data_IF_552915195667
#
_entry.id   IF_552915195667
#
_cell.length_a   1.000
_cell.length_b   1.000
_cell.length_c   1.000
_cell.angle_alpha   90.00
_cell.angle_beta   90.00
_cell.angle_gamma   90.00
#
_symmetry.space_group_name_H-M   'P 1'
#
loop_
_entity.id
_entity.type
_entity.pdbx_description
1 polymer ?
#
# COMPACT_ATOMS: atom_id res chain seq x y z
N UNK A 1 9.82 -18.69 5.31
CA UNK A 1 10.79 -18.15 5.92
C UNK A 1 12.41 -19.10 5.68
N UNK A 2 12.19 -19.95 6.70
CA UNK A 2 13.32 -21.04 6.98
C UNK A 2 13.82 -21.65 5.70
N UNK A 3 13.41 -22.16 5.25
CA UNK A 3 13.66 -23.17 4.15
C UNK A 3 14.06 -22.44 2.84
N UNK A 4 13.94 -20.96 2.94
CA UNK A 4 13.94 -20.17 1.37
C UNK A 4 14.72 -18.77 1.90
N UNK A 5 15.67 -18.61 2.15
CA UNK A 5 16.49 -17.44 2.94
C UNK A 5 16.81 -16.57 1.72
N UNK A 6 16.86 -16.72 0.77
CA UNK A 6 17.45 -16.01 -0.49
C UNK A 6 15.87 -15.59 -1.56
N UNK A 7 14.87 -15.98 -0.71
CA UNK A 7 13.51 -15.59 -1.56
C UNK A 7 13.45 -14.01 -1.53
N UNK A 8 13.70 -13.14 -2.69
CA UNK A 8 13.26 -12.30 -3.14
C UNK A 8 11.93 -11.81 -3.94
N UNK A 9 11.23 -12.54 -4.49
CA UNK A 9 9.89 -12.54 -5.29
C UNK A 9 9.02 -13.86 -4.15
N UNK A 10 7.47 -13.20 -4.01
CA UNK A 10 7.22 -14.14 -3.56
C UNK A 10 5.34 -13.90 -4.34
N UNK A 11 4.85 -14.53 -5.18
CA UNK A 11 3.42 -14.30 -5.36
C UNK A 11 2.47 -15.07 -4.73
N UNK A 12 1.56 -14.70 -3.89
CA UNK A 12 0.35 -15.25 -2.64
C UNK A 12 -0.89 -14.68 -3.46
N UNK A 13 -1.22 -14.01 -4.61
CA UNK A 13 -2.41 -13.79 -5.41
C UNK A 13 -3.72 -15.01 -4.75
N UNK A 14 -4.59 -14.39 -4.88
CA UNK A 14 -5.48 -15.62 -4.61
C UNK A 14 -5.77 -16.24 -3.22
N UNK A 15 -4.84 -16.41 -2.06
CA UNK A 15 -4.62 -17.36 -0.93
C UNK A 15 -5.30 -16.89 -0.38
N UNK A 16 -5.45 -18.05 0.60
CA UNK A 16 -6.47 -17.54 1.98
C UNK A 16 -5.69 -16.65 2.85
N UNK A 17 -4.91 -16.31 2.59
CA UNK A 17 -3.26 -15.47 3.89
C UNK A 17 -4.41 -14.51 4.14
N UNK A 18 -4.76 -14.56 5.25
CA UNK A 18 -5.40 -13.28 5.74
C UNK A 18 -4.68 -12.51 6.86
N UNK A 19 -3.47 -13.31 7.33
CA UNK A 19 -2.38 -12.22 7.41
C UNK A 19 -1.22 -12.30 6.80
N UNK A 20 -0.30 -11.36 6.78
CA UNK A 20 1.10 -11.50 6.62
C UNK A 20 1.71 -11.89 7.75
N UNK A 21 1.42 -11.84 8.82
CA UNK A 21 2.20 -12.63 10.07
C UNK A 21 2.41 -13.89 9.81
N UNK A 22 1.52 -14.82 8.99
CA UNK A 22 1.74 -16.08 8.35
C UNK A 22 2.49 -16.45 7.91
N UNK A 23 3.44 -15.43 6.87
CA UNK A 23 5.16 -15.13 6.24
C UNK A 23 5.98 -15.96 7.35
N UNK A 24 5.54 -15.47 8.31
CA UNK A 24 6.86 -15.78 9.54
C UNK A 24 7.62 -14.63 9.57
N UNK A 25 8.66 -14.70 10.75
CA UNK A 25 9.79 -13.54 10.27
C UNK A 25 11.28 -13.48 9.84
N UNK A 26 11.11 -14.55 8.81
CA UNK A 26 12.57 -14.87 8.49
C UNK A 26 12.62 -14.62 6.79
N UNK A 27 11.56 -13.53 5.91
CA UNK A 27 11.54 -13.21 5.13
C UNK A 27 12.33 -11.90 4.68
N UNK A 28 13.19 -11.73 5.41
CA UNK A 28 14.08 -10.47 5.43
C UNK A 28 14.66 -9.66 3.95
N UNK A 29 14.94 -10.81 3.29
CA UNK A 29 15.35 -10.53 1.42
C UNK A 29 14.33 -10.52 0.57
N UNK A 30 13.31 -10.37 1.39
CA UNK A 30 11.92 -10.21 0.38
C UNK A 30 11.88 -9.02 -0.45
N UNK A 31 12.12 -8.90 -1.58
CA UNK A 31 11.69 -7.40 -2.10
C UNK A 31 10.38 -7.46 -2.79
N UNK A 32 10.03 -8.13 -2.85
CA UNK A 32 8.40 -8.39 -4.06
C UNK A 32 7.51 -9.05 -3.76
N UNK A 33 6.49 -8.42 -3.04
CA UNK A 33 5.23 -9.14 -2.70
C UNK A 33 4.20 -9.03 -3.12
N UNK A 34 3.68 -10.00 -3.96
CA UNK A 34 1.97 -9.87 -4.34
C UNK A 34 1.11 -10.61 -3.64
N UNK A 35 -0.19 -10.12 -2.84
CA UNK A 35 -1.07 -11.16 -1.85
C UNK A 35 -2.14 -9.74 -2.23
N UNK A 36 -2.77 -10.01 -4.12
CA UNK A 36 -3.82 -9.39 -4.19
C UNK A 36 -4.73 -10.78 -3.81
N UNK A 37 -6.55 -9.96 -3.67
CA UNK A 37 -7.25 -10.82 -3.22
C UNK A 37 -7.21 -11.61 -2.33
N UNK A 38 -6.65 -11.17 -1.18
CA UNK A 38 -6.46 -12.69 0.20
C UNK A 38 -7.15 -12.15 1.22
N UNK A 39 -7.94 -11.33 0.66
CA UNK A 39 -9.05 -10.89 2.31
C UNK A 39 -8.03 -10.56 3.06
N UNK A 40 -6.78 -9.55 2.74
CA UNK A 40 -5.91 -8.77 4.43
C UNK A 40 -6.97 -7.43 4.85
N UNK A 41 -7.15 -7.58 6.24
CA UNK A 41 -7.54 -6.93 6.64
C UNK A 41 -6.57 -5.69 7.68
N UNK A 42 -5.54 -6.27 7.60
CA UNK A 42 -4.69 -5.60 8.14
C UNK A 42 -2.84 -5.80 7.73
N UNK A 43 -2.08 -5.40 7.56
CA UNK A 43 -0.60 -5.83 7.23
C UNK A 43 0.04 -6.27 8.42
N UNK A 44 -0.56 -6.80 9.15
CA UNK A 44 0.46 -7.19 10.75
C UNK A 44 1.25 -7.90 10.42
N UNK A 45 2.56 -8.00 10.86
CA UNK A 45 3.49 -8.87 10.75
C UNK A 45 4.34 -8.27 9.60
N UNK A 46 4.03 -7.01 8.58
CA UNK A 46 4.94 -6.98 7.36
C UNK A 46 6.13 -6.15 7.49
N UNK A 47 6.63 -5.39 9.07
CA UNK A 47 7.53 -5.26 9.29
C UNK A 47 8.47 -6.32 9.44
N UNK A 48 8.49 -7.63 9.32
CA UNK A 48 9.14 -8.69 8.99
C UNK A 48 9.57 -8.41 7.87
N UNK A 49 9.40 -7.69 6.92
CA UNK A 49 9.82 -7.72 5.08
C UNK A 49 10.80 -6.38 5.17
N UNK A 50 11.60 -5.70 6.37
CA UNK A 50 12.25 -4.33 5.65
C UNK A 50 12.75 -3.81 4.70
N UNK A 51 13.52 -4.99 4.34
CA UNK A 51 13.67 -4.96 2.47
C UNK A 51 12.81 -4.78 1.28
N UNK A 52 11.51 -5.12 1.77
CA UNK A 52 10.32 -5.07 0.44
C UNK A 52 10.55 -3.27 -0.18
N UNK A 53 10.51 -3.68 -1.31
CA UNK A 53 10.69 -2.21 -2.64
C UNK A 53 9.52 -2.62 -3.09
N UNK A 54 8.81 -3.66 -3.56
CA UNK A 54 7.53 -3.68 -4.33
C UNK A 54 5.79 -4.43 -3.29
N UNK A 55 5.10 -3.59 -2.75
CA UNK A 55 4.14 -4.48 -2.57
C UNK A 55 3.18 -4.15 -3.44
N UNK A 56 2.40 -5.49 -3.78
CA UNK A 56 1.23 -5.52 -4.62
C UNK A 56 -0.11 -5.98 -3.24
N UNK A 57 -1.10 -5.43 -2.87
CA UNK A 57 -2.10 -5.94 -2.09
C UNK A 57 -3.68 -5.12 -2.36
N UNK A 58 -3.30 -5.23 -3.63
CA UNK A 58 -4.74 -5.00 -4.46
C UNK A 58 -6.00 -6.01 -4.19
N UNK A 59 -7.23 -5.08 -4.10
CA UNK A 59 -8.87 -6.20 -3.81
C UNK A 59 -8.57 -7.00 -2.58
N UNK A 60 -8.21 -5.80 -1.39
CA UNK A 60 -8.29 -6.06 0.06
C UNK A 60 -9.08 -5.79 0.98
N UNK A 61 -9.47 -5.41 1.59
CA UNK A 61 -9.96 -4.73 3.02
C UNK A 61 -8.78 -4.00 3.75
N UNK A 62 -7.98 -3.10 3.61
CA UNK A 62 -7.16 -2.55 4.45
C UNK A 62 -7.90 -1.16 4.21
N UNK A 63 -7.83 -0.73 5.50
CA UNK A 63 -8.14 0.83 5.52
C UNK A 63 -7.40 1.45 6.37
N UNK A 64 -6.01 0.67 6.78
CA UNK A 64 -4.94 1.49 8.25
C UNK A 64 -3.61 1.39 7.62
N UNK A 65 -2.75 2.35 7.13
CA UNK A 65 -1.49 1.88 6.40
C UNK A 65 -0.54 2.57 7.68
N UNK A 66 -0.85 2.52 8.86
CA UNK A 66 -0.17 2.70 9.73
C UNK A 66 1.46 1.97 9.95
N UNK A 67 1.19 0.47 9.49
CA UNK A 67 2.31 -0.24 9.82
C UNK A 67 3.14 -0.23 8.32
N UNK A 68 2.72 0.34 7.25
CA UNK A 68 3.86 0.49 6.24
C UNK A 68 4.63 1.49 6.27
N UNK A 69 4.83 2.49 7.23
CA UNK A 69 5.61 3.14 8.13
C UNK A 69 7.11 2.21 8.50
N UNK A 70 6.70 1.33 8.47
CA UNK A 70 8.29 0.61 8.65
C UNK A 70 8.98 0.09 7.55
N UNK A 71 8.63 0.17 5.77
CA UNK A 71 9.00 -0.47 5.06
C UNK A 71 9.79 0.82 4.35
N UNK A 72 10.93 1.28 4.60
CA UNK A 72 11.87 2.13 4.75
C UNK A 72 12.72 2.33 2.83
N UNK A 73 12.20 0.74 2.56
CA UNK A 73 12.69 0.61 0.60
C UNK A 73 11.88 0.61 -0.17
N UNK A 74 10.29 0.55 0.44
CA UNK A 74 9.26 0.45 -0.18
C UNK A 74 9.52 1.49 -1.67
N UNK A 75 9.33 1.03 -3.15
CA UNK A 75 9.39 2.12 -4.01
C UNK A 75 7.90 1.93 -4.73
N UNK A 76 7.48 0.75 -4.89
CA UNK A 76 6.05 0.59 -5.49
C UNK A 76 5.19 0.21 -4.55
N UNK A 77 3.75 0.55 -4.63
CA UNK A 77 2.60 0.22 -3.51
C UNK A 77 1.52 0.20 -4.27
N UNK A 78 0.84 -0.71 -4.33
CA UNK A 78 -0.50 -0.66 -4.94
C UNK A 78 -1.44 -1.42 -3.87
N UNK A 79 -2.50 -0.23 -3.76
CA UNK A 79 -3.86 -0.38 -2.42
C UNK A 79 -4.65 -0.54 -3.54
N UNK A 80 -5.28 -0.60 -4.80
CA UNK A 80 -6.15 -0.63 -5.78
C UNK A 80 -7.43 -1.45 -5.34
N UNK A 81 -8.66 -1.19 -5.07
CA UNK A 81 -9.95 -1.68 -4.60
C UNK A 81 -9.86 -2.24 -3.10
N UNK A 82 -8.69 -1.24 -2.36
CA UNK A 82 -8.58 -1.43 -0.92
C UNK A 82 -10.16 -0.96 0.07
N UNK A 83 -10.18 -0.20 1.29
CA UNK A 83 -11.35 0.10 1.54
C UNK A 83 -10.93 1.28 2.87
N UNK A 84 -9.57 2.24 1.89
CA UNK A 84 -9.25 3.14 2.49
C UNK A 84 -10.08 4.01 2.20
N UNK A 85 -10.83 4.66 3.87
CA UNK A 85 -11.80 6.04 3.97
C UNK A 85 -11.14 7.70 4.09
N UNK A 86 -10.33 7.71 4.52
CA UNK A 86 -9.33 8.32 5.58
C UNK A 86 -8.27 9.04 4.63
N UNK A 87 -7.75 10.26 3.73
CA UNK A 87 -6.86 10.44 3.30
C UNK A 87 -5.66 11.05 4.25
N UNK A 88 -6.29 10.88 5.53
CA UNK A 88 -4.93 11.07 6.93
C UNK A 88 -4.22 9.91 6.73
N UNK A 89 -4.55 8.86 6.37
CA UNK A 89 -3.71 7.59 5.96
C UNK A 89 -2.52 7.63 4.74
N UNK A 90 -2.57 8.33 4.17
CA UNK A 90 -1.79 9.45 3.27
C UNK A 90 -0.47 9.55 3.91
N UNK A 91 -0.68 10.24 4.71
CA UNK A 91 0.43 10.84 5.95
C UNK A 91 1.15 9.75 6.16
N UNK A 92 0.64 8.54 6.40
CA UNK A 92 2.05 7.44 7.12
C UNK A 92 3.20 7.07 5.82
N UNK A 93 2.45 7.28 4.44
CA UNK A 93 3.09 6.97 3.53
C UNK A 93 3.97 8.01 3.14
N UNK A 94 3.90 8.98 3.51
CA UNK A 94 4.91 10.45 3.53
C UNK A 94 6.39 9.74 4.32
N UNK A 95 6.54 8.83 5.61
CA UNK A 95 7.40 8.37 5.28
C UNK A 95 8.11 7.52 4.74
N UNK A 96 7.64 6.70 3.77
CA UNK A 96 8.11 5.99 3.39
C UNK A 96 8.78 7.20 1.98
N UNK A 97 10.36 7.45 2.49
CA UNK A 97 10.94 8.18 1.23
C UNK A 97 11.11 7.58 0.31
N UNK A 98 11.51 6.77 -0.45
CA UNK A 98 11.99 6.17 -1.30
C UNK A 98 10.51 5.81 -2.45
N UNK A 99 9.39 5.72 -2.05
CA UNK A 99 8.15 5.80 -2.32
C UNK A 99 7.99 6.75 -3.59
N UNK A 100 7.68 6.04 -4.75
CA UNK A 100 7.89 6.40 -6.47
C UNK A 100 6.41 5.96 -7.19
N UNK A 101 5.71 5.04 -6.86
CA UNK A 101 4.77 4.77 -7.49
C UNK A 101 3.62 4.00 -6.59
N UNK A 102 2.78 4.70 -6.55
CA UNK A 102 1.36 4.88 -5.48
C UNK A 102 0.25 4.32 -6.58
N UNK A 103 -0.48 3.45 -6.31
CA UNK A 103 -1.84 3.45 -6.77
C UNK A 103 -3.02 3.34 -5.55
N UNK A 104 -3.78 4.11 -5.71
CA UNK A 104 -5.19 4.05 -4.62
C UNK A 104 -6.53 3.92 -5.29
N UNK A 105 -6.78 3.73 -6.75
CA UNK A 105 -7.43 3.56 -7.45
C UNK A 105 -8.95 2.37 -6.66
N UNK A 106 -10.22 2.87 -7.01
CA UNK A 106 -11.40 2.27 -6.37
C UNK A 106 -11.27 2.12 -4.71
N UNK A 107 -10.40 2.65 -4.13
CA UNK A 107 -10.87 3.26 -2.41
C UNK A 107 -11.91 4.40 -2.30
N UNK A 108 -12.24 4.47 -1.40
CA UNK A 108 -13.24 5.65 -0.51
C UNK A 108 -12.57 7.15 -0.71
N UNK A 109 -11.48 6.87 -0.54
CA UNK A 109 -10.63 7.76 -0.35
C UNK A 109 -11.05 8.70 -1.77
N UNK A 110 -11.13 8.46 -3.01
CA UNK A 110 -11.00 8.66 -4.75
C UNK A 110 -12.42 9.32 -4.25
N UNK A 111 -13.40 9.13 -4.16
CA UNK A 111 -14.80 10.17 -3.49
C UNK A 111 -14.97 11.10 -2.63
N UNK A 112 -14.21 10.99 -1.44
CA UNK A 112 -14.28 11.94 -0.39
C UNK A 112 -13.00 12.01 0.12
N UNK A 113 -12.71 12.90 0.89
CA UNK A 113 -11.62 13.00 1.98
C UNK A 113 -11.84 12.62 3.10
N UNK A 114 -12.90 12.25 3.99
CA UNK A 114 -13.10 11.44 4.89
C UNK A 114 -14.11 10.91 5.38
N UNK A 115 -14.82 10.06 5.91
CA UNK A 115 -16.24 10.01 6.60
C UNK A 115 -16.98 10.44 6.83
N UNK A 116 -17.04 11.74 7.12
CA UNK A 116 -18.07 12.65 8.19
C UNK A 116 -18.00 14.15 6.61
N UNK A 117 -16.94 13.61 5.37
CA UNK A 117 -17.25 14.73 3.99
C UNK A 117 -18.50 14.19 3.43
N UNK A 118 -18.99 14.49 2.97
CA UNK A 118 -20.10 14.57 1.69
C UNK A 118 -19.41 14.38 0.60
N UNK A 119 -20.02 13.48 -0.21
CA UNK A 119 -19.45 13.15 -1.52
C UNK A 119 -19.48 14.44 -2.48
N UNK A 120 -18.43 14.70 -3.03
CA UNK A 120 -18.29 15.76 -3.75
C UNK A 120 -17.70 15.38 -5.80
N UNK A 121 -18.42 15.47 -6.12
CA UNK A 121 -18.20 15.14 -7.68
C UNK A 121 -17.23 15.79 -8.41
N UNK A 122 -16.66 17.15 -7.15
CA UNK A 122 -15.26 17.91 -7.88
C UNK A 122 -14.14 17.84 -7.33
N UNK A 123 -14.25 16.59 -6.38
CA UNK A 123 -13.53 16.52 -5.61
C UNK A 123 -11.88 15.69 -6.15
N UNK A 124 -11.00 15.91 -5.77
CA UNK A 124 -9.61 16.07 -6.60
C UNK A 124 -8.78 15.52 -5.58
N UNK A 125 -9.04 14.12 -4.95
CA UNK A 125 -8.46 12.89 -4.02
C UNK A 125 -6.53 13.32 -4.63
N UNK A 126 -6.29 13.50 -5.97
CA UNK A 126 -4.81 12.91 -6.51
C UNK A 126 -3.88 14.46 -6.03
N UNK A 127 -4.70 15.56 -6.20
CA UNK A 127 -4.14 16.79 -5.60
C UNK A 127 -4.10 16.62 -3.83
N UNK A 128 -4.58 16.10 -3.78
CA UNK A 128 -4.57 15.98 -1.96
C UNK A 128 -3.60 15.07 -1.42
N UNK A 129 -3.62 13.77 -1.96
CA UNK A 129 -2.68 12.76 -2.37
C UNK A 129 -0.72 13.69 -2.71
N UNK A 130 -0.95 14.11 -3.54
CA UNK A 130 0.27 14.72 -4.07
C UNK A 130 0.26 15.66 -2.57
N UNK A 131 -0.26 16.31 -2.43
CA UNK A 131 0.49 17.66 -1.34
C UNK A 131 0.43 16.76 -0.20
N UNK A 132 0.29 15.84 0.41
CA UNK A 132 0.57 14.96 1.02
C UNK A 132 1.98 13.97 0.87
N UNK A 133 2.07 13.49 -0.23
CA UNK A 133 3.38 12.94 -0.78
C UNK A 133 4.14 13.11 -1.94
N UNK A 134 4.83 14.58 -1.51
CA UNK A 134 4.88 15.15 -3.08
C UNK A 134 6.14 14.55 -3.71
N UNK A 135 7.06 13.73 -3.20
CA UNK A 135 8.07 13.14 -3.79
C UNK A 135 7.48 11.58 -4.50
N UNK A 136 6.45 11.67 -4.77
CA UNK A 136 5.48 10.90 -5.66
C UNK A 136 6.04 10.75 -6.66
N UNK A 137 6.23 10.00 -7.95
CA UNK A 137 5.96 10.19 -9.17
C UNK A 137 5.27 9.98 -10.13
N UNK A 138 4.66 8.68 -9.41
CA UNK A 138 2.94 8.44 -10.17
C UNK A 138 1.97 8.08 -9.24
N UNK A 139 1.21 8.19 -9.52
CA UNK A 139 -0.38 7.81 -8.65
C UNK A 139 -1.04 7.57 -9.55
N UNK A 140 -2.01 6.21 -9.78
CA UNK A 140 -2.72 5.41 -10.47
C UNK A 140 -2.36 5.35 -11.88
N UNK A 141 -1.04 5.17 -12.39
CA UNK A 141 -0.27 5.24 -13.25
C UNK A 141 -0.19 6.22 -14.13
N UNK A 142 -0.83 7.51 -13.58
CA UNK A 142 -0.54 8.74 -14.14
C UNK A 142 0.69 9.78 -13.57
N UNK A 143 1.57 10.26 -14.11
CA UNK A 143 2.52 11.00 -13.66
C UNK A 143 2.31 12.25 -12.60
N UNK A 144 2.57 11.95 -11.58
CA UNK A 144 2.48 12.96 -10.34
C UNK A 144 2.72 14.19 -10.83
N UNK A 145 2.97 14.71 -12.26
CA UNK A 145 3.15 16.19 -12.12
C UNK A 145 1.86 16.61 -13.25
N UNK A 146 1.16 15.83 -13.24
CA UNK A 146 0.06 16.01 -14.15
C UNK A 146 -1.09 15.58 -13.56
N UNK A 147 -1.29 15.47 -12.10
CA UNK A 147 -2.13 15.26 -11.02
C UNK A 147 -2.53 16.37 -10.60
#
# INVERSE_FOLDING_TARGET
>A
GVHLPNLRELKLNNSLLVSVRDLGTSLSHLHVLWMARCGLSDLDGISSCGSLKELYIAYNNISDLSQLTWLDHLEVLDLEGNNIEDINQMQYLRLCCKLSHLTVEGNLICLKPNAESAEDPDYNYRAEVKKLIPHLKYLDRIPASQT
#
